data_IF_427246774435
#
_entry.id   IF_427246774435
#
_cell.length_a   1.000
_cell.length_b   1.000
_cell.length_c   1.000
_cell.angle_alpha   90.00
_cell.angle_beta   90.00
_cell.angle_gamma   90.00
#
_symmetry.space_group_name_H-M   'P 1'
#
loop_
_entity.id
_entity.type
_entity.pdbx_description
1 polymer ?
#
# COMPACT_ATOMS: atom_id res chain seq x y z
N UNK A 1 -2.57 3.67 -9.60
CA UNK A 1 -3.57 3.42 -8.46
C UNK A 1 -4.39 4.84 -8.29
N UNK A 2 -4.25 5.74 -8.74
CA UNK A 2 -5.11 6.75 -9.08
C UNK A 2 -6.29 6.14 -10.52
N UNK A 3 -7.04 5.55 -10.08
CA UNK A 3 -7.93 5.27 -11.72
C UNK A 3 -8.70 6.75 -12.34
N UNK A 4 -8.83 6.99 -13.57
CA UNK A 4 -8.79 8.72 -14.38
C UNK A 4 -10.14 8.38 -14.43
N UNK A 5 -10.50 9.49 -13.91
CA UNK A 5 -12.04 10.37 -14.17
C UNK A 5 -12.79 9.70 -14.90
N UNK A 6 -14.17 9.14 -15.55
CA UNK A 6 -14.54 8.34 -16.81
C UNK A 6 -14.76 7.37 -16.59
N UNK A 7 -13.70 6.37 -16.43
CA UNK A 7 -13.45 4.94 -15.94
C UNK A 7 -14.88 4.21 -15.22
N UNK A 8 -14.96 4.55 -14.39
CA UNK A 8 -16.34 4.52 -13.37
C UNK A 8 -17.30 5.12 -13.28
N UNK A 9 -18.40 5.67 -14.12
CA UNK A 9 -19.32 6.13 -13.96
C UNK A 9 -20.48 6.19 -13.15
N UNK A 10 -21.21 6.90 -13.10
CA UNK A 10 -23.40 6.88 -12.72
C UNK A 10 -23.05 5.55 -11.93
N UNK A 11 -24.07 4.47 -12.36
CA UNK A 11 -24.70 4.15 -11.54
C UNK A 11 -23.69 2.94 -11.00
N UNK A 12 -22.58 2.44 -11.62
CA UNK A 12 -21.13 1.53 -11.38
C UNK A 12 -20.69 2.35 -9.89
N UNK A 13 -20.55 3.59 -9.77
CA UNK A 13 -19.83 4.14 -8.79
C UNK A 13 -19.63 3.42 -7.27
N UNK A 14 -21.17 2.97 -7.33
CA UNK A 14 -22.00 2.72 -6.41
C UNK A 14 -20.72 1.53 -5.53
N UNK A 15 -20.28 0.80 -6.32
CA UNK A 15 -19.63 -0.02 -5.93
C UNK A 15 -18.13 -0.04 -5.17
N UNK A 16 -17.51 1.09 -6.25
CA UNK A 16 -16.45 1.26 -5.28
C UNK A 16 -16.47 2.03 -3.75
N UNK A 17 -18.21 2.63 -3.22
CA UNK A 17 -18.73 3.13 -2.06
C UNK A 17 -18.44 1.81 -1.45
N UNK A 18 -19.22 0.78 -1.51
CA UNK A 18 -19.34 -0.57 -1.21
C UNK A 18 -17.87 -1.02 -0.47
N UNK A 19 -17.28 -0.98 -1.67
CA UNK A 19 -15.93 -2.12 -1.18
C UNK A 19 -15.15 -0.82 -0.63
N UNK A 20 -15.05 0.62 -0.90
CA UNK A 20 -14.50 1.38 -0.27
C UNK A 20 -14.63 1.30 1.71
N UNK A 21 -16.02 0.97 1.74
CA UNK A 21 -16.21 0.86 3.19
C UNK A 21 -15.77 -0.88 3.85
N UNK A 22 -15.63 -1.63 2.65
CA UNK A 22 -14.72 -2.55 3.09
C UNK A 22 -13.60 -2.87 3.44
N UNK A 23 -12.87 -1.82 2.66
CA UNK A 23 -11.08 -1.36 2.71
C UNK A 23 -11.15 -0.77 4.30
N UNK A 24 -11.73 0.16 4.43
CA UNK A 24 -12.05 0.95 5.50
C UNK A 24 -12.20 0.31 6.79
N UNK A 25 -12.86 -0.48 6.78
CA UNK A 25 -13.16 -2.08 7.59
C UNK A 25 -11.91 -2.68 7.97
N UNK A 26 -11.08 -3.24 6.92
CA UNK A 26 -9.96 -3.74 7.09
C UNK A 26 -8.70 -3.10 7.49
N UNK A 27 -8.96 -1.71 6.79
CA UNK A 27 -7.48 -0.52 7.87
C UNK A 27 -8.24 -0.75 9.31
N UNK A 28 -9.35 -0.72 9.68
CA UNK A 28 -9.91 -0.50 10.81
C UNK A 28 -9.00 -1.85 11.99
N UNK A 29 -9.79 -2.89 11.40
CA UNK A 29 -8.85 -3.99 11.88
C UNK A 29 -7.49 -4.26 11.83
N UNK A 30 -7.25 -3.73 10.92
CA UNK A 30 -5.32 -3.56 11.07
C UNK A 30 -4.68 -2.36 12.29
N UNK A 31 -5.60 -1.70 12.48
CA UNK A 31 -5.37 -0.63 13.44
C UNK A 31 -5.42 -1.39 14.81
N UNK A 32 -6.47 -1.94 14.86
CA UNK A 32 -7.00 -2.68 16.09
C UNK A 32 -6.10 -3.92 16.44
N UNK A 33 -5.50 -4.54 15.63
CA UNK A 33 -4.34 -5.57 15.61
C UNK A 33 -3.09 -4.55 16.22
N UNK A 34 -2.76 -4.05 15.67
CA UNK A 34 -1.65 -2.99 16.23
C UNK A 34 -1.86 -2.51 17.62
N UNK A 35 -3.15 -1.78 18.18
CA UNK A 35 -2.97 -1.64 19.41
C UNK A 35 -3.04 -2.89 20.29
N UNK A 36 -3.64 -3.66 20.17
CA UNK A 36 -3.50 -5.24 20.67
C UNK A 36 -2.11 -5.49 21.07
N UNK A 37 -1.37 -5.32 19.82
CA UNK A 37 -0.47 -6.54 19.55
C UNK A 37 0.97 -5.89 19.45
N UNK A 38 0.85 -4.48 18.97
CA UNK A 38 2.27 -3.68 18.97
C UNK A 38 2.15 -2.45 19.30
N UNK A 39 2.66 -2.15 20.17
CA UNK A 39 2.89 -1.17 21.43
C UNK A 39 1.72 0.08 21.57
N UNK A 40 0.47 -0.17 21.25
CA UNK A 40 -1.05 -0.03 21.64
C UNK A 40 -1.34 1.67 21.16
N UNK A 41 -2.26 2.61 21.51
CA UNK A 41 -2.74 3.53 20.36
C UNK A 41 -2.03 4.54 20.43
N UNK A 42 -1.14 5.12 21.08
CA UNK A 42 -0.21 5.73 21.02
C UNK A 42 1.19 5.28 20.00
N UNK A 43 1.49 4.26 19.69
CA UNK A 43 2.46 3.94 18.44
C UNK A 43 1.28 4.22 17.76
N UNK A 44 0.28 3.56 17.57
CA UNK A 44 -0.65 3.56 16.11
C UNK A 44 -0.66 5.00 15.91
N UNK A 45 -0.69 5.94 16.82
CA UNK A 45 -1.01 7.29 16.11
C UNK A 45 -0.09 7.79 15.48
N UNK A 46 1.02 7.88 16.27
CA UNK A 46 2.37 8.61 16.25
C UNK A 46 2.65 7.92 14.69
N UNK A 47 2.64 6.46 14.74
CA UNK A 47 3.18 5.50 13.08
C UNK A 47 2.29 6.15 11.99
N UNK A 48 1.38 6.33 12.52
CA UNK A 48 0.01 6.40 11.39
C UNK A 48 0.20 8.55 11.29
N UNK A 49 0.96 8.91 11.53
CA UNK A 49 1.18 10.38 11.09
C UNK A 49 2.21 10.36 10.42
N UNK A 50 3.26 9.43 10.80
CA UNK A 50 4.47 9.74 10.22
C UNK A 50 4.46 9.27 8.56
N UNK A 51 3.67 7.74 8.72
CA UNK A 51 3.45 6.94 7.36
C UNK A 51 2.32 7.76 6.26
N UNK A 52 1.55 8.74 7.36
CA UNK A 52 0.40 9.96 6.14
C UNK A 52 1.34 11.03 5.60
N UNK A 53 2.57 11.16 6.40
CA UNK A 53 3.38 12.07 6.07
C UNK A 53 4.52 11.13 5.20
N UNK A 54 5.17 10.38 4.77
CA UNK A 54 5.58 9.44 3.77
C UNK A 54 4.83 9.21 2.96
N UNK A 55 3.82 9.01 2.72
CA UNK A 55 2.52 8.62 1.65
C UNK A 55 2.50 9.63 0.85
N UNK A 56 1.95 10.66 1.67
CA UNK A 56 2.09 12.24 0.80
C UNK A 56 3.45 12.81 0.00
N UNK A 57 4.40 12.28 0.83
CA UNK A 57 5.55 12.58 -0.16
C UNK A 57 6.20 11.77 -1.03
N UNK A 58 5.75 10.42 -1.05
CA UNK A 58 6.13 9.41 -2.09
C UNK A 58 4.98 9.74 -3.54
N UNK A 59 3.14 10.46 -3.10
CA UNK A 59 2.64 10.45 -4.15
C UNK A 59 2.93 12.04 -4.77
N UNK A 60 3.55 13.04 -4.39
CA UNK A 60 4.01 13.96 -4.51
C UNK A 60 5.35 14.76 -5.09
N UNK A 61 5.99 13.83 -4.43
CA UNK A 61 7.76 13.94 -5.15
C UNK A 61 8.02 13.01 -5.41
N UNK A 62 7.81 11.42 -5.57
CA UNK A 62 7.93 10.77 -6.50
C UNK A 62 7.93 10.50 -7.56
N UNK A 63 8.81 10.02 -8.61
CA UNK A 63 7.96 9.74 -9.80
C UNK A 63 6.89 9.03 -10.05
N UNK A 64 5.36 9.41 -10.34
CA UNK A 64 4.54 9.20 -10.96
C UNK A 64 4.36 9.79 -12.37
N UNK A 65 3.68 8.97 -13.29
CA UNK A 65 3.42 8.64 -14.91
C UNK A 65 1.80 7.83 -14.98
N UNK A 66 1.19 8.63 -15.52
CA UNK A 66 -0.02 8.32 -16.32
C UNK A 66 0.20 7.21 -17.26
N UNK A 67 -0.64 6.02 -17.19
CA UNK A 67 -0.44 4.76 -17.69
C UNK A 67 -1.58 3.84 -18.31
N UNK A 68 -2.06 4.26 -19.35
CA UNK A 68 -3.11 3.91 -19.40
C UNK A 68 -4.30 3.39 -19.04
N UNK A 69 -5.11 3.27 -18.12
CA UNK A 69 -6.24 3.48 -16.96
C UNK A 69 -6.11 4.29 -15.89
N UNK A 70 -4.42 4.27 -15.43
CA UNK A 70 -4.15 4.37 -14.10
C UNK A 70 -2.74 5.19 -14.17
N UNK A 71 -2.90 6.17 -12.82
CA UNK A 71 -1.66 6.40 -12.80
C UNK A 71 -0.36 5.45 -11.67
N UNK A 72 0.72 5.11 -12.63
CA UNK A 72 2.04 4.18 -11.36
C UNK A 72 2.45 5.49 -10.66
N UNK A 73 2.93 4.96 -9.04
CA UNK A 73 3.32 5.23 -8.13
C UNK A 73 3.85 4.70 -7.40
N UNK A 74 5.05 4.78 -7.34
CA UNK A 74 5.96 4.27 -6.08
C UNK A 74 5.31 4.29 -4.61
N UNK A 75 4.60 3.58 -4.23
CA UNK A 75 3.75 3.16 -2.84
C UNK A 75 4.74 3.13 -2.15
N UNK A 76 5.52 2.45 -1.89
CA UNK A 76 6.79 1.49 -0.90
C UNK A 76 5.54 1.20 0.23
N UNK A 77 4.46 0.75 -0.15
CA UNK A 77 3.92 0.21 0.58
C UNK A 77 3.74 -1.05 1.50
N UNK A 78 4.91 -1.81 1.33
CA UNK A 78 5.76 -3.23 1.54
C UNK A 78 7.12 -2.52 2.56
N UNK A 79 7.67 -1.40 2.38
CA UNK A 79 8.29 -0.65 3.27
C UNK A 79 7.49 -0.70 4.37
N UNK A 80 6.66 0.68 3.96
CA UNK A 80 5.84 0.94 5.25
C UNK A 80 5.39 0.16 5.95
N UNK A 81 4.67 -0.85 5.42
CA UNK A 81 4.17 -1.82 6.27
C UNK A 81 5.40 -2.60 7.59
N UNK A 82 6.78 -3.07 6.44
CA UNK A 82 8.06 -3.65 7.71
C UNK A 82 8.33 -2.76 8.30
N UNK A 83 8.55 -1.31 8.37
CA UNK A 83 9.20 -0.54 9.35
C UNK A 83 7.85 -0.14 10.25
N UNK A 84 6.56 0.61 9.82
CA UNK A 84 5.60 0.47 10.72
C UNK A 84 4.56 0.17 11.04
N UNK A 85 4.18 -0.94 10.81
CA UNK A 85 3.05 -2.48 10.04
C UNK A 85 2.32 -1.51 9.54
N UNK A 86 1.00 -3.18 9.74
CA UNK A 86 -0.35 -3.23 8.55
C UNK A 86 -1.35 -2.17 9.22
N UNK A 87 -1.68 -1.17 10.58
CA UNK A 87 -2.08 -0.57 11.04
C UNK A 87 -1.79 1.15 10.43
N UNK A 88 -0.63 1.14 10.92
CA UNK A 88 -0.08 2.20 10.58
C UNK A 88 -0.18 2.18 9.12
N UNK A 89 0.61 1.66 8.42
CA UNK A 89 0.68 1.40 7.01
C UNK A 89 -0.61 1.98 5.93
N UNK A 90 -1.81 1.36 6.68
CA UNK A 90 -3.20 1.44 6.15
C UNK A 90 -4.05 2.40 6.51
N UNK A 91 -3.76 2.97 7.67
CA UNK A 91 -3.85 4.43 8.00
C UNK A 91 -3.21 5.74 7.01
N UNK A 92 -2.45 5.54 7.17
CA UNK A 92 -1.20 6.67 6.46
C UNK A 92 -1.70 6.35 4.82
N UNK A 93 -1.72 5.07 4.20
CA UNK A 93 -2.42 4.93 2.63
C UNK A 93 -3.67 6.32 2.75
N UNK A 94 -4.58 5.51 3.57
CA UNK A 94 -6.10 5.93 3.40
C UNK A 94 -6.31 7.85 3.51
N UNK A 95 -5.50 8.11 4.42
CA UNK A 95 -5.04 9.78 5.23
C UNK A 95 -4.24 10.54 3.94
N UNK A 96 -3.32 10.06 3.83
CA UNK A 96 -2.21 10.26 2.47
C UNK A 96 -3.08 10.22 1.18
N UNK A 97 -3.67 9.64 0.61
CA UNK A 97 -4.71 9.67 -0.39
C UNK A 97 -5.61 10.58 -0.08
N UNK A 98 -6.18 10.84 0.88
CA UNK A 98 -7.38 12.02 0.87
C UNK A 98 -6.93 13.04 1.04
N UNK A 99 -5.66 13.21 1.76
CA UNK A 99 -5.00 14.72 1.64
C UNK A 99 -4.38 14.94 0.34
N UNK A 100 -4.04 14.53 -0.41
CA UNK A 100 -3.67 14.59 -2.21
C UNK A 100 -5.00 15.08 -2.29
N UNK A 101 -5.79 14.39 -2.35
CA UNK A 101 -7.70 14.32 -3.00
C UNK A 101 -7.68 16.10 -2.67
N UNK A 102 -8.35 16.20 -1.50
CA UNK A 102 -8.03 17.56 -0.84
C UNK A 102 -7.59 18.65 -1.60
N UNK A 103 -6.17 18.46 -1.88
CA UNK A 103 -5.42 20.01 -1.59
C UNK A 103 -4.71 19.61 -2.99
N UNK A 104 -4.50 18.76 -3.52
CA UNK A 104 -4.02 18.69 -5.04
C UNK A 104 -4.50 18.13 -5.90
N UNK A 105 -5.09 17.18 -5.62
CA UNK A 105 -5.74 16.20 -6.66
C UNK A 105 -7.43 16.25 -6.59
N UNK A 106 -8.05 17.53 -6.26
CA UNK A 106 -9.70 17.39 -6.04
C UNK A 106 -10.60 16.61 -6.90
N UNK A 107 -10.38 16.64 -8.06
CA UNK A 107 -11.14 15.70 -9.25
C UNK A 107 -11.16 13.81 -9.12
N UNK A 108 -10.44 14.01 -8.02
CA UNK A 108 -9.81 12.29 -7.67
C UNK A 108 -10.98 12.05 -6.48
N UNK A 109 -11.17 13.11 -5.83
CA UNK A 109 -12.16 12.87 -4.49
C UNK A 109 -13.54 11.83 -4.92
N UNK A 110 -14.40 12.33 -5.98
CA UNK A 110 -15.37 11.17 -6.70
C UNK A 110 -14.73 9.62 -6.78
N UNK A 111 -13.48 9.22 -6.84
CA UNK A 111 -13.09 8.04 -7.00
C UNK A 111 -12.43 7.42 -5.94
N UNK A 112 -12.27 8.63 -4.73
CA UNK A 112 -11.43 7.87 -3.29
C UNK A 112 -11.71 6.60 -3.19
N UNK A 113 -13.02 5.90 -3.04
CA UNK A 113 -13.30 4.45 -2.61
C UNK A 113 -12.68 3.89 -3.21
N UNK A 114 -12.51 4.11 -4.48
CA UNK A 114 -11.88 2.77 -5.82
C UNK A 114 -10.48 2.86 -5.24
N UNK A 115 -10.04 3.60 -5.26
CA UNK A 115 -8.31 4.07 -5.02
C UNK A 115 -8.24 3.71 -3.38
N UNK A 116 -9.02 3.83 -2.92
CA UNK A 116 -8.59 3.18 -1.51
C UNK A 116 -8.58 1.98 -1.05
N UNK A 117 -9.85 0.91 -1.83
CA UNK A 117 -9.40 -0.28 -1.86
C UNK A 117 -8.80 -0.74 -2.96
N UNK A 118 -7.91 -0.42 -3.99
CA UNK A 118 -7.12 -0.84 -4.49
C UNK A 118 -5.48 -0.41 -3.78
N UNK A 119 -5.39 0.33 -2.66
CA UNK A 119 -4.71 0.39 -1.99
C UNK A 119 -4.22 -0.88 -0.50
N UNK A 120 -5.75 -1.04 -0.20
CA UNK A 120 -5.83 -1.49 1.05
C UNK A 120 -6.16 -3.34 1.07
N UNK A 121 -6.88 -3.35 0.13
CA UNK A 121 -6.96 -4.59 -0.13
C UNK A 121 -5.57 -5.88 -0.56
N UNK A 122 -4.80 -4.76 -1.18
CA UNK A 122 -3.30 -5.89 -1.38
C UNK A 122 -2.65 -5.48 0.20
N UNK A 123 -2.72 -4.40 0.66
CA UNK A 123 -2.05 -4.13 1.84
C UNK A 123 -2.21 -5.14 2.88
N UNK A 124 -3.63 -5.40 3.05
CA UNK A 124 -4.04 -6.39 3.61
C UNK A 124 -3.51 -8.05 3.55
N UNK A 125 -3.59 -8.39 1.85
CA UNK A 125 -3.25 -9.37 1.20
C UNK A 125 -1.74 -9.56 1.42
N UNK A 126 -0.50 -8.53 1.37
CA UNK A 126 0.86 -8.68 2.08
C UNK A 126 0.56 -9.11 3.08
N UNK A 127 -0.01 -8.24 4.47
CA UNK A 127 0.13 -8.83 5.65
C UNK A 127 -0.34 -10.53 6.19
N UNK A 128 -1.17 -10.82 5.36
CA UNK A 128 -1.29 -11.86 5.66
C UNK A 128 -0.21 -13.14 4.81
N UNK A 129 -0.01 -12.46 3.50
CA UNK A 129 1.56 -13.30 3.23
C UNK A 129 2.75 -13.28 3.82
N UNK A 130 2.74 -12.48 4.48
CA UNK A 130 3.86 -12.20 5.04
C UNK A 130 3.97 -12.70 6.54
N UNK A 131 2.66 -13.40 6.80
CA UNK A 131 3.15 -14.25 8.01
C UNK A 131 3.27 -15.63 7.80
N UNK A 132 3.51 -15.83 6.11
CA UNK A 132 3.61 -17.17 5.62
C UNK A 132 4.93 -17.19 5.21
N UNK A 133 5.31 -16.27 4.59
CA UNK A 133 6.60 -16.21 4.14
C UNK A 133 8.00 -15.97 5.06
N UNK A 134 7.56 -14.65 5.99
CA UNK A 134 8.52 -14.57 6.99
C UNK A 134 8.64 -15.37 8.09
N UNK A 135 9.08 -16.29 8.81
CA UNK A 135 9.12 -17.06 9.59
C UNK A 135 8.77 -15.85 10.89
N UNK A 136 8.34 -16.70 12.09
CA UNK A 136 8.13 -16.03 13.37
C UNK A 136 9.35 -15.59 14.13
N UNK A 137 10.31 -16.17 14.43
CA UNK A 137 11.87 -16.39 14.55
C UNK A 137 12.71 -15.15 13.73
N UNK A 138 11.85 -15.06 12.55
CA UNK A 138 12.94 -13.62 11.87
C UNK A 138 12.50 -12.52 11.71
N UNK A 139 13.26 -11.23 12.09
CA UNK A 139 13.23 -10.19 12.69
C UNK A 139 12.49 -9.85 11.35
N UNK A 140 12.29 -8.07 10.53
CA UNK A 140 11.86 -7.71 9.69
C UNK A 140 13.39 -7.12 8.77
N UNK A 141 14.37 -6.78 9.59
CA UNK A 141 15.82 -6.08 9.35
C UNK A 141 16.43 -7.32 8.98
N UNK A 142 16.01 -8.92 8.99
CA UNK A 142 16.70 -10.01 8.17
C UNK A 142 16.40 -10.50 7.47
N UNK A 143 14.83 -10.17 6.73
CA UNK A 143 14.55 -10.98 5.60
C UNK A 143 15.31 -10.50 4.63
N UNK A 144 15.28 -11.83 3.66
CA UNK A 144 16.14 -11.92 2.45
C UNK A 144 15.09 -11.33 1.61
N UNK A 145 16.64 -11.60 0.07
CA UNK A 145 15.74 -10.49 -1.30
C UNK A 145 14.15 -11.40 -1.58
N UNK A 146 14.28 -12.82 -1.39
CA UNK A 146 13.14 -13.14 -2.14
C UNK A 146 12.38 -13.07 -1.23
N UNK A 147 12.17 -12.70 0.31
CA UNK A 147 10.85 -12.54 1.44
C UNK A 147 10.39 -11.12 0.81
N UNK A 148 11.44 -9.90 0.71
CA UNK A 148 11.27 -8.85 0.41
C UNK A 148 10.23 -8.98 -0.74
N UNK A 149 11.03 -9.04 -2.10
CA UNK A 149 10.22 -9.75 -3.46
C UNK A 149 8.93 -10.27 -3.69
N UNK A 150 8.87 -11.08 -2.51
CA UNK A 150 7.53 -12.04 -2.78
C UNK A 150 6.50 -10.97 -1.94
N UNK A 151 6.94 -9.78 -1.15
CA UNK A 151 5.90 -9.00 -0.48
C UNK A 151 5.84 -7.72 -1.46
N UNK A 152 6.56 -7.74 -1.96
CA UNK A 152 6.52 -6.32 -3.00
C UNK A 152 5.54 -6.91 -4.04
N UNK A 153 5.90 -8.18 -4.79
CA UNK A 153 5.50 -8.14 -5.98
C UNK A 153 3.91 -8.92 -5.65
N UNK A 154 3.35 -9.46 -4.22
CA UNK A 154 2.35 -9.34 -3.74
C UNK A 154 1.45 -8.19 -3.55
N UNK A 155 1.96 -6.90 -3.56
CA UNK A 155 1.46 -6.23 -3.09
C UNK A 155 0.95 -5.22 -4.53
N UNK A 156 2.35 -5.00 -5.37
CA UNK A 156 2.13 -4.39 -6.10
C UNK A 156 0.94 -5.25 -7.85
N UNK A 157 1.25 -6.54 -7.70
CA UNK A 157 0.53 -7.39 -8.68
C UNK A 157 -0.65 -7.58 -8.04
N UNK A 158 -1.38 -7.10 -6.72
CA UNK A 158 -2.55 -6.81 -5.97
C UNK A 158 -3.40 -5.60 -6.60
N UNK A 159 -2.77 -4.67 -6.81
CA UNK A 159 -2.92 -2.79 -7.28
C UNK A 159 -3.12 -3.47 -8.77
N UNK A 160 -2.38 -4.16 -9.51
CA UNK A 160 -2.39 -3.96 -11.08
C UNK A 160 -3.48 -5.21 -11.19
N UNK A 161 -3.75 -6.22 -10.04
CA UNK A 161 -5.55 -6.74 -10.22
C UNK A 161 -6.47 -6.07 -9.93
N UNK A 162 -6.46 -4.99 -9.03
CA UNK A 162 -7.47 -4.35 -8.57
C UNK A 162 -7.84 -3.07 -9.94
N UNK A 163 -6.67 -2.62 -10.08
CA UNK A 163 -6.97 -1.61 -11.09
C UNK A 163 -7.63 -2.47 -12.51
N UNK A 164 -7.21 -3.36 -12.58
CA UNK A 164 -7.75 -4.15 -14.28
C UNK A 164 -9.13 -4.41 -13.64
N UNK A 165 -9.71 -5.13 -12.61
CA UNK A 165 -10.84 -5.13 -12.38
C UNK A 165 -11.75 -3.61 -12.54
N UNK A 166 -10.82 -2.81 -12.13
CA UNK A 166 -11.88 -1.66 -12.56
C UNK A 166 -12.33 -1.40 -13.49
N UNK A 167 -11.09 -0.99 -14.12
CA UNK A 167 -11.15 -0.68 -15.72
C UNK A 167 -12.04 -2.00 -16.76
N UNK A 168 -12.31 -2.83 -16.28
CA UNK A 168 -13.03 -4.17 -16.97
C UNK A 168 -14.37 -3.57 -16.55
N UNK A 169 -14.67 -3.44 -15.25
CA UNK A 169 -15.92 -3.19 -14.70
C UNK A 169 -16.64 -1.57 -15.31
N UNK A 170 -15.91 -0.58 -15.42
CA UNK A 170 -16.27 0.33 -15.82
C UNK A 170 -16.29 0.59 -17.60
N UNK A 171 -15.31 0.08 -18.16
CA UNK A 171 -15.20 0.45 -19.26
C UNK A 171 -15.29 -1.15 -20.20
N UNK A 172 -15.64 -2.43 -19.63
CA UNK A 172 -15.90 -3.70 -20.57
C UNK A 172 -14.63 -4.40 -21.14
N UNK A 173 -14.60 -5.46 -21.89
CA UNK A 173 -13.64 -6.03 -22.59
C UNK A 173 -13.18 -5.71 -23.79
N UNK A 174 -13.50 -4.21 -24.42
CA UNK A 174 -13.07 -3.82 -25.36
C UNK A 174 -11.27 -4.25 -25.87
N UNK A 175 -10.53 -4.18 -26.91
CA UNK A 175 -9.04 -4.61 -27.16
C UNK A 175 -8.47 -3.33 -26.39
N UNK A 176 -9.07 -2.47 -26.79
CA UNK A 176 -8.10 -0.55 -26.23
C UNK A 176 -8.09 -1.02 -24.87
N UNK A 177 -9.52 -1.65 -24.36
CA UNK A 177 -9.25 -1.21 -22.68
C UNK A 177 -7.91 -2.38 -22.25
N UNK A 178 -9.00 -3.86 -22.68
CA UNK A 178 -7.17 -4.68 -22.47
C UNK A 178 -5.77 -4.15 -23.03
N UNK A 179 -5.70 -3.26 -23.97
CA UNK A 179 -4.27 -3.06 -24.02
C UNK A 179 -3.69 -1.77 -23.04
N UNK A 180 -4.30 -1.04 -22.72
CA UNK A 180 -4.53 0.10 -21.33
C UNK A 180 -4.17 -0.62 -20.54
N UNK A 181 -5.24 -2.08 -19.81
CA UNK A 181 -4.69 -2.52 -18.57
C UNK A 181 -3.10 -3.27 -18.92
N UNK A 182 -3.16 -3.97 -20.16
CA UNK A 182 -1.90 -4.69 -19.81
C UNK A 182 -0.36 -3.79 -20.04
N UNK A 183 -0.34 -2.32 -20.49
CA UNK A 183 0.16 -1.45 -20.33
C UNK A 183 0.76 -0.72 -19.02
N UNK A 184 -0.21 -0.71 -18.21
CA UNK A 184 -0.22 -0.57 -16.86
C UNK A 184 0.11 -1.58 -15.62
N UNK A 185 -0.13 -2.52 -16.10
CA UNK A 185 0.56 -3.91 -15.31
C UNK A 185 2.32 -4.07 -15.86
N UNK A 186 2.43 -3.65 -17.19
CA UNK A 186 3.62 -3.93 -17.88
C UNK A 186 4.50 -2.34 -17.06
N UNK A 187 3.99 -1.38 -16.85
CA UNK A 187 4.72 -0.36 -16.09
C UNK A 187 4.90 -0.99 -14.99
N UNK A 188 4.37 -1.91 -13.60
CA UNK A 188 4.02 -2.16 -12.85
C UNK A 188 5.43 -2.96 -12.55
N UNK A 189 5.63 -3.73 -13.57
CA UNK A 189 6.56 -4.94 -13.46
C UNK A 189 7.92 -3.69 -13.36
N UNK A 190 8.43 -2.70 -13.62
CA UNK A 190 9.74 -1.73 -13.54
C UNK A 190 9.67 -1.87 -11.43
N UNK A 191 7.80 -1.26 -11.13
CA UNK A 191 8.18 -0.87 -9.95
C UNK A 191 8.44 -2.19 -9.42
N UNK A 192 7.78 -3.21 -9.35
CA UNK A 192 8.71 -4.63 -8.94
C UNK A 192 9.99 -4.92 -9.16
N UNK A 193 10.48 -4.13 -9.92
CA UNK A 193 12.23 -4.55 -9.98
C UNK A 193 13.04 -3.99 -9.16
N UNK A 194 12.29 -2.28 -8.70
CA UNK A 194 13.03 -1.55 -8.13
C UNK A 194 12.79 -1.51 -6.30
N UNK A 195 11.21 -1.89 -6.09
CA UNK A 195 11.18 -1.64 -4.64
C UNK A 195 11.44 -2.58 -3.83
N UNK A 196 11.66 -4.17 -4.27
CA UNK A 196 12.10 -5.10 -3.27
C UNK A 196 13.82 -4.40 -2.89
N UNK A 197 14.55 -3.90 -4.27
CA UNK A 197 16.03 -3.12 -3.87
C UNK A 197 15.54 -2.23 -2.42
N UNK A 198 14.76 -1.24 -3.08
CA UNK A 198 14.49 -0.15 -1.83
C UNK A 198 14.27 -0.66 -0.13
N UNK A 199 13.28 -1.67 -0.47
CA UNK A 199 13.29 -2.46 1.35
C UNK A 199 14.11 -3.08 1.47
N UNK A 200 15.13 -3.46 1.04
CA UNK A 200 16.14 -3.81 2.06
C UNK A 200 17.55 -2.96 1.97
N UNK A 201 17.47 -2.29 0.92
CA UNK A 201 17.94 -0.71 1.37
C UNK A 201 17.38 0.02 2.75
N UNK A 202 16.73 -0.07 2.70
CA UNK A 202 15.99 0.72 3.90
C UNK A 202 15.98 0.17 5.09
N UNK A 203 15.95 -1.55 5.40
CA UNK A 203 16.01 -1.96 6.42
C UNK A 203 17.53 -2.20 6.84
N UNK A 204 18.50 -2.13 5.89
CA UNK A 204 19.60 -2.61 6.14
C UNK A 204 20.06 -0.91 6.60
N UNK A 205 19.83 0.25 6.47
CA UNK A 205 19.86 1.97 7.18
C UNK A 205 19.64 1.03 8.31
N UNK A 206 17.69 0.66 8.56
CA UNK A 206 17.55 0.36 9.91
C UNK A 206 18.28 -0.31 11.45
N UNK A 207 18.88 -1.46 10.50
CA UNK A 207 19.63 -2.45 11.42
C UNK A 207 21.09 -1.57 11.54
N UNK A 208 21.69 -0.62 10.53
CA UNK A 208 22.21 -0.02 11.08
C UNK A 208 22.38 1.18 12.44
N UNK A 209 21.33 1.97 11.94
CA UNK A 209 21.45 2.68 13.09
C UNK A 209 20.62 2.36 14.32
N UNK A 210 19.94 1.80 14.13
CA UNK A 210 19.09 1.03 15.28
C UNK A 210 19.71 -0.52 15.49
N UNK A 211 20.90 -0.61 16.62
CA UNK A 211 21.08 -1.80 17.43
C UNK A 211 20.04 -2.07 18.75
N UNK A 212 19.01 -2.64 18.10
CA UNK A 212 17.49 -3.07 18.53
C UNK A 212 17.00 -2.30 19.64
N UNK A 213 16.81 -1.41 18.96
CA UNK A 213 16.02 -0.11 19.40
C UNK A 213 14.43 -0.80 19.69
N UNK A 214 13.50 -0.89 21.18
CA UNK A 214 12.81 -1.23 21.55
C UNK A 214 11.29 -0.09 21.40
N UNK A 215 11.91 1.08 20.61
CA UNK A 215 10.88 2.29 20.28
C UNK A 215 9.61 1.98 20.06
N UNK A 216 8.31 2.67 20.40
CA UNK A 216 7.01 2.52 20.15
C UNK A 216 6.83 3.11 18.68
N UNK A 217 7.22 3.83 18.31
CA UNK A 217 8.08 4.72 16.71
C UNK A 217 8.07 3.70 15.80
N UNK A 218 8.41 2.77 15.98
CA UNK A 218 8.46 1.20 14.67
C UNK A 218 8.06 0.19 14.93
N UNK A 219 7.63 -0.40 14.63
CA UNK A 219 7.17 -1.87 14.41
C UNK A 219 8.10 -3.01 15.23
N UNK A 220 7.66 -3.85 16.06
CA UNK A 220 8.29 -4.30 17.19
C UNK A 220 9.20 -5.75 16.40
N UNK A 221 8.17 -6.53 15.55
CA UNK A 221 8.33 -7.68 14.52
C UNK A 221 10.17 -6.27 13.79
N UNK A 222 10.06 -5.37 13.44
CA UNK A 222 11.53 -4.68 13.14
C UNK A 222 12.44 -5.38 13.84
N UNK A 223 12.65 -5.77 15.04
CA UNK A 223 14.15 -5.77 16.00
C UNK A 223 13.59 -7.02 16.82
N UNK A 224 12.44 -7.13 16.68
CA UNK A 224 12.16 -8.34 17.49
C UNK A 224 11.74 -9.77 16.59
N UNK A 225 11.51 -11.01 17.37
CA UNK A 225 11.05 -11.97 16.80
C UNK A 225 9.11 -11.67 16.91
N UNK A 226 8.44 -12.52 16.52
CA UNK A 226 7.05 -12.00 16.81
C UNK A 226 6.25 -13.05 18.28
N UNK A 227 5.87 -12.23 18.88
CA UNK A 227 5.41 -12.42 20.16
C UNK A 227 4.53 -13.65 19.74
#
# INVERSE_FOLDING_TARGET
>A
MHIEPGVVDGAKIILSYATGIGALALTGKMAVDTIRKDGGATALAARSLATTGLVLSFFQVLPHYPVGVSEVHLILASTLFLIFGAGPAAIGLVSGLLLQGLFFAPFDLPQYGMNVTTLIVPLFALSLLAKKVIGEKTRYVDVNYWQALALSTSYQGGVVAWVAFWALYGQGFAVENINAISLFGGAYMAVILIEPLVDLAVLAVAKFISKGSNSPMINQRLFHAAA
#
